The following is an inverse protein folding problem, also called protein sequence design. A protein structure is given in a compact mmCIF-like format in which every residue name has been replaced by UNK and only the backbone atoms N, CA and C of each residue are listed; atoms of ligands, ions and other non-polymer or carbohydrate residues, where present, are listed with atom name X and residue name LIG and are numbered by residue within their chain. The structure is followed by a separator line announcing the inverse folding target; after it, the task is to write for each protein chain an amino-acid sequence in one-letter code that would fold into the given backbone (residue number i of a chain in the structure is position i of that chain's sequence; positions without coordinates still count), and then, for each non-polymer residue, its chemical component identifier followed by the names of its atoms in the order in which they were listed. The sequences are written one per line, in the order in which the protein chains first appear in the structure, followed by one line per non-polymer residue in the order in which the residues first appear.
data_IF_386868145874
#
_entry.id   IF_386868145874
#
_cell.length_a   1.000
_cell.length_b   1.000
_cell.length_c   1.000
_cell.angle_alpha   90.00
_cell.angle_beta   90.00
_cell.angle_gamma   90.00
#
_symmetry.space_group_name_H-M   'P 1'
#
loop_
_entity.id
_entity.type
_entity.pdbx_description
1 polymer ?
#
# COMPACT_ATOMS: atom_id res chain seq x y z
N UNK A 1 -20.54 16.08 2.64
CA UNK A 1 -19.23 16.78 2.93
C UNK A 1 -18.08 16.54 1.91
N UNK A 2 -17.60 17.09 1.46
CA UNK A 2 -16.43 17.35 0.49
C UNK A 2 -14.89 17.45 1.25
N UNK A 3 -14.52 16.08 1.43
CA UNK A 3 -12.81 16.22 1.77
C UNK A 3 -12.50 16.54 0.49
N UNK A 4 -11.64 17.71 0.95
CA UNK A 4 -10.82 18.29 -0.53
C UNK A 4 -9.53 16.92 -0.23
N UNK A 5 -9.24 16.26 -1.36
CA UNK A 5 -8.19 15.36 -1.28
C UNK A 5 -7.04 15.70 -1.36
N UNK A 6 -6.17 16.18 -0.75
CA UNK A 6 -4.94 16.60 -0.67
C UNK A 6 -3.61 15.39 -0.82
N UNK A 7 -2.56 15.45 -1.73
CA UNK A 7 -1.44 14.57 -1.64
C UNK A 7 -0.74 15.05 -0.71
N UNK A 8 -0.50 14.14 0.69
CA UNK A 8 0.13 14.48 1.17
C UNK A 8 1.71 14.60 1.10
N UNK A 9 2.72 15.62 1.58
CA UNK A 9 4.14 15.02 1.05
C UNK A 9 4.79 15.18 2.37
N UNK A 10 5.61 14.29 3.08
CA UNK A 10 6.52 14.31 3.97
C UNK A 10 7.95 13.62 3.65
N UNK A 11 9.04 14.72 4.33
CA UNK A 11 10.38 14.43 4.03
C UNK A 11 10.99 13.49 5.25
N UNK A 12 11.34 12.53 4.35
CA UNK A 12 11.78 10.74 5.57
C UNK A 12 13.17 11.26 5.96
N UNK A 13 13.91 11.59 4.74
CA UNK A 13 15.54 11.95 5.12
C UNK A 13 15.95 12.96 3.84
N UNK A 14 17.47 13.39 4.07
CA UNK A 14 18.26 14.67 3.15
C UNK A 14 17.66 13.83 1.62
N UNK A 15 17.51 12.65 1.72
CA UNK A 15 17.46 12.05 0.00
C UNK A 15 16.32 11.11 -0.38
N UNK A 16 15.53 11.19 0.58
CA UNK A 16 13.91 10.02 0.12
C UNK A 16 13.27 11.26 1.21
N UNK A 17 12.09 10.96 0.04
CA UNK A 17 10.47 11.89 0.26
C UNK A 17 9.62 10.99 0.28
N UNK A 18 8.61 11.16 1.19
CA UNK A 18 6.91 10.13 1.00
C UNK A 18 6.02 11.13 0.32
N UNK A 19 5.33 10.65 -0.70
CA UNK A 19 3.90 10.91 -0.76
C UNK A 19 3.14 9.81 -0.82
N UNK A 20 1.53 10.76 -0.06
CA UNK A 20 0.30 10.11 0.16
C UNK A 20 -0.33 10.37 -1.04
N UNK A 21 -0.56 8.82 -2.01
CA UNK A 21 -1.82 9.04 -2.40
C UNK A 21 -3.13 9.15 -2.41
N UNK A 22 -4.33 9.65 -1.55
CA UNK A 22 -5.63 9.18 -1.75
C UNK A 22 -6.18 8.63 -2.51
N UNK A 23 -7.05 7.75 -2.90
CA UNK A 23 -8.28 7.09 -3.53
C UNK A 23 -7.13 6.65 -4.91
N UNK A 24 -6.17 5.91 -4.49
CA UNK A 24 -5.04 5.54 -6.31
C UNK A 24 -5.88 4.90 -7.01
N UNK A 25 -6.26 5.32 -8.45
CA UNK A 25 -7.23 4.15 -9.39
C UNK A 25 -6.30 2.86 -9.44
N UNK A 26 -6.76 1.40 -9.11
CA UNK A 26 -6.57 0.64 -10.01
C UNK A 26 -6.08 1.04 -11.32
N UNK A 27 -7.13 1.34 -12.07
CA UNK A 27 -6.41 1.60 -13.64
C UNK A 27 -7.57 2.78 -14.10
N UNK A 28 -7.00 3.43 -15.14
CA UNK A 28 -7.43 4.71 -15.96
C UNK A 28 -8.69 4.04 -16.68
N UNK A 29 -8.33 2.69 -17.19
CA UNK A 29 -9.27 1.99 -17.96
C UNK A 29 -10.37 1.30 -17.45
N UNK A 30 -10.94 0.97 -16.28
CA UNK A 30 -11.90 0.10 -15.76
C UNK A 30 -11.83 -0.46 -14.89
N UNK A 31 -10.86 -1.86 -15.54
CA UNK A 31 -10.57 -3.30 -14.66
C UNK A 31 -9.54 -3.69 -15.43
N UNK A 32 -8.92 -4.67 -13.71
CA UNK A 32 -7.69 -5.62 -14.23
C UNK A 32 -7.73 -6.48 -14.28
N UNK A 33 -7.35 -7.45 -15.88
CA UNK A 33 -8.15 -8.64 -15.86
C UNK A 33 -6.79 -9.69 -14.92
N UNK A 34 -7.34 -10.55 -13.84
CA UNK A 34 -6.68 -11.75 -13.13
C UNK A 34 -6.76 -12.94 -13.93
N UNK A 35 -6.30 -13.64 -14.56
CA UNK A 35 -6.19 -15.15 -14.75
C UNK A 35 -5.63 -16.16 -14.12
N UNK A 36 -6.00 -16.82 -13.49
CA UNK A 36 -5.66 -18.16 -12.97
C UNK A 36 -5.07 -19.13 -14.23
N UNK A 37 -4.08 -19.45 -14.38
CA UNK A 37 -3.45 -20.04 -15.43
C UNK A 37 -3.62 -21.68 -15.39
N UNK A 38 -3.94 -21.75 -14.50
CA UNK A 38 -3.97 -23.84 -14.02
C UNK A 38 -5.62 -24.07 -14.00
N UNK A 39 -6.03 -22.84 -13.48
CA UNK A 39 -7.67 -23.35 -13.58
C UNK A 39 -8.32 -22.54 -14.87
N UNK A 40 -7.95 -21.66 -15.98
CA UNK A 40 -8.42 -20.27 -16.66
C UNK A 40 -9.60 -19.87 -16.10
N UNK A 41 -9.59 -19.19 -14.96
CA UNK A 41 -11.02 -18.50 -13.75
C UNK A 41 -10.44 -17.17 -14.09
N UNK A 42 -10.83 -16.54 -14.61
CA UNK A 42 -10.67 -14.73 -14.98
C UNK A 42 -11.69 -14.12 -13.69
N UNK A 43 -10.46 -13.37 -13.62
CA UNK A 43 -11.69 -11.81 -12.30
C UNK A 43 -11.21 -10.72 -13.04
N UNK A 44 -11.80 -9.68 -12.98
CA UNK A 44 -11.52 -8.34 -13.46
C UNK A 44 -11.91 -7.47 -12.08
N UNK A 45 -10.90 -7.18 -11.56
CA UNK A 45 -10.51 -5.98 -10.57
C UNK A 45 -10.75 -4.59 -10.58
N UNK A 46 -11.80 -3.99 -10.29
CA UNK A 46 -12.05 -2.60 -10.50
C UNK A 46 -11.38 -1.84 -9.34
N UNK A 47 -11.73 -0.19 -9.05
CA UNK A 47 -12.07 0.26 -8.44
C UNK A 47 -10.64 1.06 -7.69
N UNK A 48 -10.43 1.79 -6.54
CA UNK A 48 -9.33 2.70 -6.17
C UNK A 48 -8.53 1.91 -4.35
N UNK A 49 -7.51 2.32 -4.20
CA UNK A 49 -6.69 1.99 -3.10
C UNK A 49 -7.06 3.31 -2.27
N UNK A 50 -7.37 2.98 -1.01
CA UNK A 50 -7.62 4.00 -0.38
C UNK A 50 -6.60 4.97 0.43
N UNK A 51 -5.64 4.69 0.65
CA UNK A 51 -3.92 5.15 0.29
C UNK A 51 -3.29 4.43 0.01
N UNK A 52 -2.41 5.14 -1.16
CA UNK A 52 -0.80 4.53 -1.33
C UNK A 52 0.22 5.75 -0.23
N UNK A 53 0.80 5.13 0.11
CA UNK A 53 2.43 5.73 0.24
C UNK A 53 3.05 4.77 -0.31
N UNK A 54 4.27 6.36 -0.84
CA UNK A 54 5.31 5.95 -2.02
C UNK A 54 6.41 6.45 -1.40
N UNK A 55 7.70 5.62 -0.84
CA UNK A 55 9.06 6.49 -0.76
C UNK A 55 9.71 6.66 -2.00
N UNK A 56 10.25 7.44 -2.64
CA UNK A 56 10.92 8.35 -3.91
C UNK A 56 12.39 8.80 -3.44
N UNK A 57 12.77 8.90 -4.21
CA UNK A 57 14.38 9.67 -4.40
C UNK A 57 14.29 10.95 -4.33
N UNK A 58 14.60 12.06 -3.69
CA UNK A 58 14.42 13.43 -3.90
C UNK A 58 15.07 14.03 -5.46
N UNK A 59 14.72 13.64 -6.30
CA UNK A 59 15.47 13.96 -7.79
C UNK A 59 14.11 14.61 -8.33
N UNK A 60 14.55 15.94 -8.88
CA UNK A 60 14.46 17.02 -9.85
C UNK A 60 13.37 16.42 -11.02
N UNK A 61 11.86 16.99 -10.63
CA UNK A 61 10.61 16.74 -11.46
C UNK A 61 9.99 15.24 -10.89
N UNK A 62 10.54 14.08 -10.27
CA UNK A 62 9.81 13.04 -9.28
C UNK A 62 8.89 13.52 -8.85
N UNK A 63 8.72 14.46 -7.90
CA UNK A 63 7.61 15.40 -7.09
C UNK A 63 6.16 15.84 -8.20
N UNK A 64 7.06 16.78 -9.05
CA UNK A 64 5.72 16.95 -10.25
C UNK A 64 5.22 15.63 -10.80
N UNK A 65 6.11 14.94 -11.51
CA UNK A 65 5.43 13.55 -12.12
C UNK A 65 4.64 13.07 -10.79
N UNK A 66 4.96 12.88 -9.23
CA UNK A 66 3.86 12.10 -8.96
C UNK A 66 2.54 13.17 -8.86
N UNK A 67 2.41 14.17 -8.99
CA UNK A 67 1.67 15.13 -8.43
C UNK A 67 0.75 15.30 -10.01
N UNK A 68 1.22 15.37 -11.17
CA UNK A 68 0.49 15.49 -12.20
C UNK A 68 0.27 14.36 -12.93
N UNK A 69 1.03 12.75 -12.69
CA UNK A 69 0.72 11.60 -13.49
C UNK A 69 -0.89 11.05 -12.62
N UNK A 70 -1.93 10.85 -13.30
CA UNK A 70 -2.95 9.71 -12.95
C UNK A 70 -2.36 8.29 -13.11
N UNK A 71 -1.35 7.99 -13.78
CA UNK A 71 -0.98 6.72 -14.16
C UNK A 71 0.20 6.19 -13.09
N UNK A 72 -0.25 4.89 -12.54
CA UNK A 72 0.41 4.14 -12.24
C UNK A 72 1.95 3.49 -12.42
N UNK A 73 1.67 3.37 -13.60
CA UNK A 73 3.42 2.64 -14.00
C UNK A 73 4.26 3.99 -14.05
N UNK A 74 4.14 5.20 -14.26
CA UNK A 74 4.88 6.11 -13.39
C UNK A 74 5.04 6.88 -12.17
N UNK A 75 3.80 6.35 -12.20
CA UNK A 75 4.01 6.58 -10.17
C UNK A 75 5.24 5.14 -9.53
N UNK A 76 5.12 4.34 -9.84
CA UNK A 76 5.40 3.31 -9.45
C UNK A 76 7.48 3.47 -10.16
N UNK A 77 7.38 3.80 -11.05
CA UNK A 77 8.84 3.99 -11.94
C UNK A 77 9.64 4.89 -11.00
N UNK A 78 9.11 5.61 -9.75
CA UNK A 78 9.36 7.09 -9.29
C UNK A 78 9.63 6.32 -7.98
N UNK A 79 8.72 5.44 -7.36
CA UNK A 79 8.75 4.68 -5.93
C UNK A 79 9.72 3.55 -5.80
N UNK A 80 10.63 3.81 -5.06
CA UNK A 80 11.87 2.81 -4.43
C UNK A 80 10.91 1.70 -2.81
N UNK A 81 9.89 2.55 -2.58
CA UNK A 81 9.10 1.68 -1.24
C UNK A 81 7.45 2.02 -1.90
N UNK A 82 6.81 1.00 -1.02
CA UNK A 82 5.56 1.37 -1.26
C UNK A 82 4.69 0.68 0.10
N UNK A 83 3.99 1.03 0.50
CA UNK A 83 2.68 0.73 1.04
C UNK A 83 0.99 0.98 1.05
N UNK A 84 0.63 -0.30 0.16
CA UNK A 84 -0.91 0.26 0.18
C UNK A 84 -1.43 0.23 1.65
N UNK A 85 -2.60 0.93 1.77
CA UNK A 85 -3.22 0.95 2.63
C UNK A 85 -5.06 1.00 2.96
N UNK A 86 -5.80 -0.52 3.28
CA UNK A 86 -7.01 -0.32 2.30
C UNK A 86 -7.88 -0.13 4.15
N UNK A 87 -8.58 1.07 4.21
CA UNK A 87 -9.28 1.60 5.60
C UNK A 87 -10.74 1.09 5.16
N UNK A 88 -11.38 0.84 6.88
CA UNK A 88 -12.78 0.61 6.72
C UNK A 88 -12.98 1.03 7.97
N UNK A 89 -13.59 2.22 8.27
CA UNK A 89 -13.61 2.60 9.71
C UNK A 89 -14.60 2.29 10.44
N UNK A 90 -15.85 1.66 10.14
CA UNK A 90 -16.98 0.99 10.09
C UNK A 90 -17.36 -0.21 10.37
N UNK A 91 -15.85 -1.16 9.90
CA UNK A 91 -15.89 -2.42 9.86
C UNK A 91 -15.94 -3.40 11.43
N UNK A 92 -16.86 -4.76 11.10
CA UNK A 92 -17.18 -5.19 12.40
C UNK A 92 -15.75 -6.40 12.57
N UNK A 93 -15.00 -6.80 11.35
CA UNK A 93 -13.50 -7.37 11.63
C UNK A 93 -12.97 -7.18 10.19
N UNK A 94 -11.38 -6.84 10.70
CA UNK A 94 -10.50 -6.54 9.68
C UNK A 94 -10.39 -7.63 8.59
N UNK A 95 -10.29 -8.93 9.27
CA UNK A 95 -10.54 -10.00 8.18
C UNK A 95 -11.41 -9.80 7.19
N UNK A 96 -12.43 -9.51 7.08
CA UNK A 96 -13.62 -9.00 5.74
C UNK A 96 -12.87 -8.12 5.16
N UNK A 97 -11.67 -7.34 4.91
CA UNK A 97 -11.15 -6.72 4.44
C UNK A 97 -9.86 -6.95 4.08
N UNK A 98 -9.62 -8.65 3.71
CA UNK A 98 -8.66 -9.00 3.54
C UNK A 98 -8.62 -9.05 1.81
N UNK A 99 -9.52 -9.71 1.54
CA UNK A 99 -9.93 -10.15 0.13
C UNK A 99 -9.65 -9.16 -0.68
N UNK A 100 -10.53 -7.83 -0.38
CA UNK A 100 -10.47 -7.03 -0.82
C UNK A 100 -8.66 -6.05 -1.00
N UNK A 101 -7.94 -6.34 -0.15
CA UNK A 101 -7.07 -5.70 -0.21
C UNK A 101 -5.68 -6.47 -0.48
N UNK A 102 -6.24 -8.29 -0.60
CA UNK A 102 -5.21 -8.78 -1.20
C UNK A 102 -5.63 -8.44 -2.75
N UNK A 103 -6.52 -8.12 -3.09
CA UNK A 103 -6.95 -7.76 -4.77
C UNK A 103 -6.47 -7.00 -5.31
N UNK A 104 -6.42 -5.98 -4.71
CA UNK A 104 -6.29 -4.41 -4.49
C UNK A 104 -4.64 -4.66 -4.90
N UNK A 105 -4.07 -5.13 -3.79
CA UNK A 105 -2.47 -5.42 -3.96
C UNK A 105 -1.80 -6.04 -5.11
N UNK A 106 -3.05 -7.25 -5.31
CA UNK A 106 -2.23 -8.19 -6.56
C UNK A 106 -2.49 -7.46 -8.17
N UNK A 107 -3.72 -6.80 -8.15
CA UNK A 107 -4.08 -5.90 -9.18
C UNK A 107 -2.95 -4.89 -9.64
N UNK A 108 -2.55 -4.15 -8.60
CA UNK A 108 -1.48 -3.11 -7.96
C UNK A 108 -0.17 -4.11 -8.59
N UNK A 109 0.31 -5.22 -8.20
CA UNK A 109 1.59 -5.59 -8.22
C UNK A 109 1.69 -6.42 -10.04
N UNK A 110 0.37 -6.71 -10.75
CA UNK A 110 0.92 -7.32 -11.74
C UNK A 110 0.81 -6.12 -13.23
N UNK A 111 -0.26 -4.81 -12.65
CA UNK A 111 0.17 -4.01 -13.55
C UNK A 111 1.20 -2.75 -13.69
N UNK A 112 2.05 -2.91 -12.26
CA UNK A 112 3.04 -2.56 -12.21
C UNK A 112 4.75 -3.60 -12.68
N UNK A 113 4.24 -4.97 -12.64
CA UNK A 113 5.09 -5.66 -12.92
C UNK A 113 6.39 -6.30 -11.91
N UNK A 114 5.91 -5.85 -10.28
CA UNK A 114 6.46 -6.02 -9.44
C UNK A 114 6.27 -7.34 -9.17
N UNK A 115 7.26 -8.18 -8.40
CA UNK A 115 7.13 -9.35 -7.55
C UNK A 115 6.37 -9.25 -6.31
N UNK A 116 6.31 -8.21 -5.42
CA UNK A 116 6.19 -8.24 -4.25
C UNK A 116 5.26 -6.88 -4.01
N UNK A 117 3.99 -7.08 -3.45
CA UNK A 117 3.43 -5.71 -3.15
C UNK A 117 3.29 -5.81 -1.26
N UNK A 118 3.11 -4.59 -0.91
CA UNK A 118 2.77 -4.27 0.85
C UNK A 118 1.78 -3.86 0.77
N UNK A 119 0.79 -4.18 1.71
CA UNK A 119 -0.45 -3.58 1.95
C UNK A 119 -0.53 -3.92 3.35
N UNK A 120 -1.47 -2.87 4.02
CA UNK A 120 -2.39 -2.98 5.20
C UNK A 120 -3.92 -2.28 5.46
N UNK A 121 -4.40 -3.69 6.12
CA UNK A 121 -5.87 -2.92 6.53
C UNK A 121 -5.85 -2.35 7.78
N UNK A 122 -6.79 -1.42 8.32
CA UNK A 122 -7.00 -0.34 9.00
C UNK A 122 -8.26 -0.35 9.24
N UNK A 123 -8.83 -0.07 10.81
CA UNK A 123 -10.30 0.66 10.78
C UNK A 123 -9.99 1.66 11.32
N UNK A 124 -8.66 2.16 11.78
CA UNK A 124 -8.07 3.15 12.24
C UNK A 124 -7.68 2.83 13.70
N UNK A 125 -7.70 1.79 14.71
CA UNK A 125 -7.51 1.64 15.80
C UNK A 125 -6.87 0.59 15.81
N UNK A 126 -7.17 -0.45 15.11
CA UNK A 126 -6.37 -1.71 14.93
C UNK A 126 -5.54 -1.37 13.12
N UNK A 127 -4.49 -2.33 13.16
CA UNK A 127 -3.62 -2.22 11.65
C UNK A 127 -3.25 -4.13 11.85
N UNK A 128 -3.13 -4.38 10.77
CA UNK A 128 -2.79 -5.53 10.25
C UNK A 128 -2.05 -5.54 8.70
N UNK A 129 -0.51 -5.41 8.66
CA UNK A 129 0.63 -5.49 7.60
C UNK A 129 0.46 -6.81 7.07
N UNK A 130 0.81 -6.71 5.76
CA UNK A 130 1.00 -7.99 4.67
C UNK A 130 1.77 -8.17 3.88
N UNK A 131 2.63 -9.26 3.42
CA UNK A 131 3.53 -9.06 2.33
C UNK A 131 2.94 -9.80 1.06
N UNK A 132 2.55 -9.49 -0.31
CA UNK A 132 1.99 -10.56 -1.11
C UNK A 132 3.04 -10.81 -2.01
N UNK A 133 3.59 -11.44 -1.99
CA UNK A 133 4.95 -12.27 -2.98
C UNK A 133 4.05 -13.43 -3.84
N UNK A 134 4.88 -12.98 -5.17
CA UNK A 134 4.84 -13.69 -6.75
C UNK A 134 6.33 -14.67 -6.13
N UNK A 135 5.26 -16.33 -6.05
CA UNK A 135 6.58 -17.40 -5.94
C UNK A 135 6.25 -18.29 -7.44
N UNK A 136 6.93 -18.90 -7.84
CA UNK A 136 6.59 -19.89 -9.00
C UNK A 136 5.37 -20.06 -9.81
N UNK A 137 4.90 -18.53 -10.04
CA UNK A 137 3.71 -18.19 -10.91
C UNK A 137 2.99 -17.91 -10.15
N UNK A 138 2.84 -17.91 -8.68
CA UNK A 138 1.44 -18.10 -7.99
C UNK A 138 1.86 -16.94 -6.86
N UNK A 139 0.27 -16.30 -6.50
CA UNK A 139 1.01 -15.54 -5.20
C UNK A 139 0.46 -16.36 -3.92
N UNK A 140 1.62 -15.51 -3.02
CA UNK A 140 1.10 -16.22 -1.72
C UNK A 140 1.31 -14.54 -0.57
N UNK A 141 0.34 -14.45 0.46
CA UNK A 141 0.48 -13.43 0.96
C UNK A 141 0.87 -13.95 2.72
N UNK A 142 1.58 -13.40 3.09
CA UNK A 142 2.06 -13.69 4.70
C UNK A 142 1.48 -12.08 5.77
N UNK A 143 0.83 -12.46 6.80
CA UNK A 143 0.19 -11.55 7.79
C UNK A 143 1.03 -11.40 8.62
N UNK A 144 0.69 -10.09 9.44
CA UNK A 144 1.69 -9.58 10.34
C UNK A 144 0.45 -10.04 11.77
N UNK A 145 1.58 -10.46 12.83
CA UNK A 145 0.67 -10.15 14.09
C UNK A 145 -0.12 -8.67 14.08
N UNK A 146 -1.78 -9.17 14.12
CA UNK A 146 -2.32 -7.92 14.71
C UNK A 146 -2.12 -7.03 15.76
N UNK A 147 -2.16 -5.39 15.53
CA UNK A 147 -1.75 -4.10 16.00
C UNK A 147 -2.53 -3.04 16.69
N UNK A 148 -2.45 -3.30 18.14
CA UNK A 148 -3.99 -2.62 18.49
C UNK A 148 -2.96 -1.21 18.70
N UNK A 149 -3.70 0.10 18.46
CA UNK A 149 -3.29 1.63 18.48
C UNK A 149 -4.49 2.25 18.68
N UNK A 150 -4.66 2.47 20.03
CA UNK A 150 -6.09 2.87 20.69
C UNK A 150 -6.36 4.86 20.27
N UNK A 151 -7.13 4.74 19.48
CA UNK A 151 -7.58 6.51 19.04
C UNK A 151 -7.27 7.16 20.11
N UNK A 152 -8.21 7.31 21.14
CA UNK A 152 -8.49 7.48 22.61
C UNK A 152 -7.17 7.89 23.32
N UNK A 153 -6.22 7.27 22.91
CA UNK A 153 -5.08 7.28 23.95
C UNK A 153 -3.88 7.76 22.72
N UNK A 154 -4.04 8.36 22.06
CA UNK A 154 -2.64 9.14 20.84
C UNK A 154 -1.78 9.92 21.88
N UNK A 155 -1.45 9.08 22.44
CA UNK A 155 -0.12 9.86 23.17
C UNK A 155 0.98 9.47 22.04
N UNK A 156 1.96 10.67 22.00
CA UNK A 156 3.39 10.26 21.33
C UNK A 156 3.89 9.61 20.95
N UNK A 157 4.08 8.54 21.96
CA UNK A 157 4.81 7.13 21.96
C UNK A 157 4.22 6.48 21.00
N UNK A 158 2.63 6.26 20.94
CA UNK A 158 1.81 5.42 20.29
C UNK A 158 1.34 5.95 18.77
N UNK A 159 1.62 6.66 18.87
CA UNK A 159 2.01 7.79 17.23
C UNK A 159 3.15 7.38 16.80
N UNK A 160 4.52 7.67 17.44
CA UNK A 160 5.56 6.68 16.94
C UNK A 160 5.37 5.72 16.95
N UNK A 161 4.93 4.68 17.59
CA UNK A 161 5.59 3.60 17.17
C UNK A 161 4.84 2.90 16.08
N UNK A 162 3.15 3.44 15.64
CA UNK A 162 2.46 3.57 14.35
C UNK A 162 3.72 3.96 13.09
N UNK A 163 4.38 5.52 13.24
CA UNK A 163 5.07 5.95 12.24
C UNK A 163 6.40 5.17 12.59
N UNK A 164 6.92 4.67 12.78
CA UNK A 164 7.63 3.12 12.67
C UNK A 164 7.43 2.23 12.14
N UNK A 165 6.61 1.95 12.55
CA UNK A 165 5.79 0.37 11.63
C UNK A 165 5.46 0.34 10.52
N UNK A 166 4.51 1.25 10.10
CA UNK A 166 4.53 2.50 8.90
C UNK A 166 5.84 2.60 8.04
N UNK A 167 6.93 3.22 8.54
CA UNK A 167 7.81 2.96 7.92
C UNK A 167 8.95 1.95 7.90
N UNK A 168 8.72 1.01 9.06
CA UNK A 168 9.55 -0.35 8.33
C UNK A 168 8.82 -1.01 7.38
N UNK A 169 7.32 -0.78 6.92
CA UNK A 169 6.60 -1.61 5.74
C UNK A 169 6.30 -0.99 4.53
N UNK A 170 7.47 0.68 4.53
CA UNK A 170 7.43 1.14 3.65
C UNK A 170 8.35 1.16 2.66
N UNK A 171 9.60 0.83 3.91
CA UNK A 171 10.89 0.80 3.32
C UNK A 171 11.55 -0.23 2.37
N UNK A 172 12.33 -0.20 1.17
CA UNK A 172 12.53 -1.30 -0.04
C UNK A 172 12.43 -2.76 1.07
N UNK A 173 12.19 -3.56 0.17
CA UNK A 173 11.97 -4.97 0.40
C UNK A 173 13.01 -5.90 0.11
N UNK A 174 14.50 -5.12 -0.56
CA UNK A 174 15.77 -6.11 0.18
C UNK A 174 15.66 -6.25 1.42
N UNK A 175 15.07 -5.48 2.33
CA UNK A 175 15.16 -5.62 3.64
C UNK A 175 14.45 -6.62 4.37
N UNK A 176 14.94 -7.95 4.48
CA UNK A 176 14.62 -8.59 5.35
C UNK A 176 13.88 -8.33 6.64
N UNK A 177 12.32 -8.38 6.81
CA UNK A 177 12.07 -8.27 7.90
C UNK A 177 12.03 -9.23 9.03
N UNK A 178 12.85 -10.53 8.36
CA UNK A 178 13.13 -12.07 8.82
C UNK A 178 14.38 -11.56 9.90
N UNK A 179 15.31 -10.73 10.13
CA UNK A 179 16.38 -10.41 10.60
C UNK A 179 16.00 -9.99 11.69
N UNK A 180 14.98 -9.56 12.92
CA UNK A 180 14.57 -8.84 13.58
C UNK A 180 14.69 -9.79 14.92
N UNK A 181 15.37 -10.91 14.57
CA UNK A 181 15.30 -11.62 16.64
C UNK A 181 15.67 -10.58 17.90
#
# INVERSE_FOLDING_TARGET
MLFVKRIGMIAFNSRLEIAILPDLPITSSGSVKIANKKTGYEIYLAGNINYALLQYDDIKDYKERLLSSGDLATVFRIARGHLLLTVAPTCPSLASLFPEAVNQALAFAKISKISKARLSVSDGESWIFFSLESVDDNWVYYDSTPRSISRRLLRRDKLRELVHLVSQWLLDPSHNLYSLK
#
